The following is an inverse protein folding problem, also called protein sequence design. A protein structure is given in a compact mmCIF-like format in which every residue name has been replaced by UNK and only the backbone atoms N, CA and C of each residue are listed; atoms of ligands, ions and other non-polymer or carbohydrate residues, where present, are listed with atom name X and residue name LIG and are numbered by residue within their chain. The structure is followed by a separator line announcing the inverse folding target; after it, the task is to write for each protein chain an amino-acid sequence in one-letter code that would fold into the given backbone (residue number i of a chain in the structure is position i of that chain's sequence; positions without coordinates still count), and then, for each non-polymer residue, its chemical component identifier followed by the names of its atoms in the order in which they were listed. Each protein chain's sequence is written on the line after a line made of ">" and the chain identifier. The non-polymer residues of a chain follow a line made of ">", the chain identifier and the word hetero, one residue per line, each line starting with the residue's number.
data_IF_426404913341
#
_entry.id   IF_426404913341
#
_cell.length_a   1.000
_cell.length_b   1.000
_cell.length_c   1.000
_cell.angle_alpha   90.00
_cell.angle_beta   90.00
_cell.angle_gamma   90.00
#
_symmetry.space_group_name_H-M   'P 1'
#
loop_
_entity.id
_entity.type
_entity.pdbx_description
1 polymer ?
#
# COMPACT_ATOMS: atom_id res chain seq x y z
N UNK A 1 -7.05 -6.70 6.42
CA UNK A 1 -5.99 -7.36 5.19
C UNK A 1 -4.68 -7.47 5.67
N UNK A 2 -4.78 -8.64 6.58
CA UNK A 2 -2.86 -9.38 7.04
C UNK A 2 -3.38 -10.47 6.35
N UNK A 3 -1.73 -10.72 6.59
CA UNK A 3 -0.91 -11.88 5.57
C UNK A 3 -0.70 -11.50 3.69
N UNK A 4 -1.10 -10.48 3.04
CA UNK A 4 -0.14 -9.66 1.79
C UNK A 4 0.95 -9.57 1.55
N UNK A 5 1.86 -10.35 0.73
CA UNK A 5 2.67 -9.72 0.61
C UNK A 5 3.59 -8.35 0.11
N UNK A 6 3.92 -7.41 1.04
CA UNK A 6 3.80 -6.28 0.47
C UNK A 6 2.67 -5.33 1.24
N UNK A 7 1.71 -6.03 2.42
CA UNK A 7 0.58 -5.42 3.05
C UNK A 7 0.97 -5.29 4.49
N UNK A 8 1.42 -4.33 4.90
CA UNK A 8 1.87 -4.16 6.23
C UNK A 8 1.53 -4.71 7.44
N UNK A 9 2.16 -5.40 8.68
CA UNK A 9 1.27 -6.26 9.79
C UNK A 9 1.29 -5.13 10.63
N UNK A 10 -0.47 -4.80 11.36
CA UNK A 10 -0.46 -3.73 12.29
C UNK A 10 -0.14 -4.83 13.34
N UNK A 11 -0.18 -4.38 14.44
CA UNK A 11 0.58 -5.35 15.79
C UNK A 11 -0.43 -4.40 16.65
N UNK A 12 -0.71 -3.55 16.72
CA UNK A 12 -1.78 -2.47 17.58
C UNK A 12 -2.73 -1.37 16.70
N UNK A 13 -4.11 -1.34 17.12
CA UNK A 13 -4.22 -0.51 17.02
C UNK A 13 -5.22 -0.14 18.08
N UNK A 14 -5.47 1.32 18.36
CA UNK A 14 -6.01 2.12 19.60
C UNK A 14 -6.38 3.32 19.87
N UNK A 15 -7.07 3.92 20.60
CA UNK A 15 -6.76 5.19 21.09
C UNK A 15 -5.73 5.61 22.34
N UNK A 16 -5.02 6.47 21.83
CA UNK A 16 -4.41 6.96 23.40
C UNK A 16 -4.74 8.24 23.65
N UNK A 17 -5.51 8.78 24.51
CA UNK A 17 -5.70 10.37 24.53
C UNK A 17 -6.75 10.78 23.62
N UNK A 18 -6.21 11.75 23.19
CA UNK A 18 -7.45 12.28 21.80
C UNK A 18 -6.51 11.55 20.30
N UNK A 19 -6.01 10.84 20.39
CA UNK A 19 -5.31 10.10 19.26
C UNK A 19 -5.78 9.01 18.93
N UNK A 20 -6.05 8.59 17.56
CA UNK A 20 -5.92 6.83 17.26
C UNK A 20 -3.94 6.63 16.98
N UNK A 21 -3.94 5.62 17.70
CA UNK A 21 -2.97 4.87 17.39
C UNK A 21 -2.57 3.86 16.56
N UNK A 22 -1.89 3.28 15.58
CA UNK A 22 -1.54 2.07 14.85
C UNK A 22 -0.23 1.66 14.81
N UNK A 23 0.33 0.50 15.38
CA UNK A 23 1.89 0.51 15.63
C UNK A 23 1.85 -0.77 14.16
N UNK A 24 2.61 -0.85 13.90
CA UNK A 24 2.74 -1.70 12.50
C UNK A 24 4.21 -1.71 12.78
N UNK A 25 5.05 -2.41 11.31
CA UNK A 25 6.29 -2.65 10.99
C UNK A 25 6.82 -1.53 10.71
N UNK A 26 8.22 -1.39 10.63
CA UNK A 26 9.00 -0.19 10.52
C UNK A 26 9.56 -0.71 9.13
N UNK A 27 9.12 0.15 8.30
CA UNK A 27 9.41 0.26 6.46
C UNK A 27 10.83 1.29 6.27
N UNK A 28 11.33 1.22 4.97
CA UNK A 28 12.08 1.87 5.06
C UNK A 28 11.24 3.15 3.96
N UNK A 29 12.36 3.94 3.02
CA UNK A 29 11.91 4.91 2.42
C UNK A 29 10.80 4.56 1.34
N UNK A 30 9.95 5.40 0.87
CA UNK A 30 9.23 5.62 -0.05
C UNK A 30 9.34 5.96 -1.72
N UNK A 31 8.85 5.37 -2.63
CA UNK A 31 9.12 5.72 -3.68
C UNK A 31 9.74 7.18 -4.29
N UNK A 32 8.71 8.11 -3.12
CA UNK A 32 8.86 9.24 -3.62
C UNK A 32 10.31 9.79 -3.21
N UNK A 33 10.68 9.01 -1.97
CA UNK A 33 11.94 9.69 -1.64
C UNK A 33 13.26 8.87 -2.54
N UNK A 34 12.92 7.73 -2.56
CA UNK A 34 14.12 7.07 -3.35
C UNK A 34 14.27 7.68 -4.76
N UNK A 35 12.86 8.27 -5.60
CA UNK A 35 13.16 8.97 -6.57
C UNK A 35 13.70 10.40 -6.86
N UNK A 36 13.76 10.93 -5.40
CA UNK A 36 14.19 12.31 -5.06
C UNK A 36 15.71 11.99 -4.99
N UNK A 37 15.93 10.56 -4.23
CA UNK A 37 17.48 10.41 -4.10
C UNK A 37 18.32 10.21 -5.23
N UNK A 38 17.34 9.55 -6.34
CA UNK A 38 18.01 9.30 -7.50
C UNK A 38 18.26 10.62 -8.49
N UNK A 39 17.45 11.30 -7.94
CA UNK A 39 17.74 13.18 -9.20
C UNK A 39 16.58 13.13 -9.72
N UNK A 40 14.94 12.43 -9.35
CA UNK A 40 13.82 12.27 -10.11
C UNK A 40 13.98 11.47 -11.26
N UNK A 41 15.48 10.03 -11.22
CA UNK A 41 15.33 9.77 -12.37
C UNK A 41 15.69 8.30 -12.13
N UNK A 42 14.56 7.34 -12.88
CA UNK A 42 15.02 6.02 -12.88
C UNK A 42 14.82 5.27 -13.54
N UNK A 43 15.64 4.15 -13.98
CA UNK A 43 16.17 3.36 -15.20
C UNK A 43 14.87 3.11 -15.23
N UNK A 44 14.52 2.43 -17.02
CA UNK A 44 13.58 2.01 -16.81
C UNK A 44 13.67 0.78 -16.50
N UNK A 45 14.60 -0.04 -16.20
CA UNK A 45 14.47 -1.48 -15.98
C UNK A 45 14.11 -1.70 -14.34
N UNK A 46 14.44 -0.33 -13.67
CA UNK A 46 13.67 0.19 -12.32
C UNK A 46 12.45 0.54 -12.46
N UNK A 47 11.64 1.27 -13.58
CA UNK A 47 10.51 1.41 -13.38
C UNK A 47 9.63 0.22 -13.50
N UNK A 48 9.70 -0.82 -14.59
CA UNK A 48 9.24 -1.21 -15.08
C UNK A 48 9.05 -2.77 -13.74
N UNK A 49 10.03 -2.87 -13.01
CA UNK A 49 10.24 -3.84 -11.82
C UNK A 49 8.95 -2.75 -10.88
N UNK A 50 9.21 -1.45 -10.43
CA UNK A 50 8.60 -0.87 -9.49
C UNK A 50 7.09 -1.07 -10.21
N UNK A 51 6.63 -0.86 -11.00
CA UNK A 51 5.17 -0.89 -11.62
C UNK A 51 4.57 -2.37 -11.88
N UNK A 52 5.36 -3.43 -12.37
CA UNK A 52 5.00 -4.92 -11.72
C UNK A 52 4.62 -5.29 -10.13
N UNK A 53 5.54 -4.85 -9.54
CA UNK A 53 5.25 -4.48 -8.05
C UNK A 53 3.92 -3.98 -7.28
N UNK A 54 4.17 -2.54 -7.55
CA UNK A 54 2.68 -1.76 -7.38
C UNK A 54 1.39 -2.32 -8.30
N UNK A 55 1.05 -2.64 -9.46
CA UNK A 55 0.28 -3.41 -9.68
C UNK A 55 -0.23 -4.93 -8.59
N UNK A 56 0.72 -5.43 -8.41
CA UNK A 56 0.60 -6.82 -7.48
C UNK A 56 0.21 -6.60 -6.61
N UNK A 57 0.23 -5.06 -5.95
CA UNK A 57 -0.13 -5.26 -4.71
C UNK A 57 -1.49 -4.96 -4.99
N UNK A 58 -1.92 -3.57 -6.13
CA UNK A 58 -3.37 -3.68 -6.05
C UNK A 58 -3.86 -4.65 -6.23
N UNK A 59 -3.78 -5.70 -7.23
CA UNK A 59 -4.30 -7.03 -7.57
C UNK A 59 -5.00 -7.67 -5.83
N UNK A 60 -3.46 -7.79 -5.24
CA UNK A 60 -3.81 -8.05 -3.66
C UNK A 60 -5.40 -7.41 -3.79
N UNK A 61 -4.85 -5.92 -3.55
CA UNK A 61 -6.42 -5.01 -2.66
C UNK A 61 -7.41 -5.48 -3.07
N UNK A 62 -7.42 -5.48 -4.61
CA UNK A 62 -8.87 -5.27 -5.44
C UNK A 62 -9.46 -7.17 -5.07
N UNK A 63 -8.60 -8.16 -4.66
CA UNK A 63 -8.62 -9.61 -4.73
C UNK A 63 -9.60 -9.26 -3.03
N UNK A 64 -9.58 -8.40 -2.41
CA UNK A 64 -9.94 -8.37 -1.18
C UNK A 64 -11.42 -7.28 -1.31
N UNK A 65 -11.53 -6.89 -2.31
CA UNK A 65 -12.72 -6.22 -2.75
C UNK A 65 -12.60 -5.10 -2.03
N UNK A 66 -11.30 -4.26 -2.01
CA UNK A 66 -11.18 -3.19 -1.44
C UNK A 66 -10.36 -2.10 -2.79
N UNK A 67 -10.31 -1.11 -2.76
CA UNK A 67 -10.07 0.11 -3.69
C UNK A 67 -9.06 0.91 -2.70
N UNK A 68 -8.13 1.94 -3.34
CA UNK A 68 -7.19 2.45 -2.78
C UNK A 68 -7.50 3.48 -2.67
N UNK A 69 -7.70 3.89 -3.54
CA UNK A 69 -8.00 5.93 -4.40
C UNK A 69 -7.14 6.94 -3.50
N UNK A 70 -5.84 6.08 -3.20
CA UNK A 70 -5.11 7.46 -2.82
C UNK A 70 -3.65 6.68 -3.50
N UNK A 71 -3.86 6.07 -4.58
CA UNK A 71 -2.01 5.82 -4.90
C UNK A 71 -1.14 7.05 -5.77
N UNK A 72 -0.12 7.03 -4.82
CA UNK A 72 1.10 7.65 -5.56
C UNK A 72 2.08 6.95 -5.14
N UNK A 73 3.60 7.51 -5.27
CA UNK A 73 4.64 7.29 -4.91
C UNK A 73 4.58 7.27 -3.47
N UNK A 74 4.32 8.34 -2.64
CA UNK A 74 4.50 8.45 -0.83
C UNK A 74 3.58 7.54 -0.77
N UNK A 75 2.72 7.05 -1.04
CA UNK A 75 2.00 5.54 -0.36
C UNK A 75 2.69 4.45 -0.52
N UNK A 76 3.76 4.11 -1.41
CA UNK A 76 4.36 2.80 -2.01
C UNK A 76 6.01 2.84 -0.91
N UNK A 77 6.07 2.35 -0.18
CA UNK A 77 7.97 1.98 0.47
C UNK A 77 7.99 0.61 0.29
N UNK A 78 9.80 0.78 0.40
CA UNK A 78 10.36 -0.56 0.42
C UNK A 78 10.52 -1.08 2.13
N UNK A 79 11.13 -1.99 2.06
CA UNK A 79 11.13 -2.99 3.55
C UNK A 79 12.23 -2.69 3.56
N UNK A 80 12.71 -3.18 4.90
CA UNK A 80 14.08 -2.96 5.67
C UNK A 80 14.84 -4.48 5.26
N UNK A 81 16.18 -4.43 5.55
CA UNK A 81 17.20 -5.53 5.31
C UNK A 81 17.06 -6.54 4.67
N UNK A 82 16.44 -7.93 4.89
CA UNK A 82 15.90 -8.91 3.84
C UNK A 82 15.17 -8.39 3.10
N UNK A 83 13.80 -7.57 3.82
CA UNK A 83 12.70 -7.17 2.68
C UNK A 83 13.07 -6.52 1.99
N UNK A 84 14.33 -5.47 1.94
CA UNK A 84 14.01 -4.09 1.06
C UNK A 84 14.41 -4.20 -0.74
N UNK A 85 13.53 -5.39 -1.31
CA UNK A 85 13.26 -5.42 -2.17
C UNK A 85 11.75 -5.50 -2.21
N UNK A 86 11.14 -5.59 -1.50
CA UNK A 86 9.73 -5.79 -1.17
C UNK A 86 9.33 -4.62 -1.59
N UNK A 87 8.24 -4.40 -2.25
CA UNK A 87 7.25 -2.84 -2.14
C UNK A 87 6.25 -3.15 -1.10
N UNK A 88 6.13 -2.12 -0.36
CA UNK A 88 4.89 -2.26 0.39
C UNK A 88 3.62 -0.90 -0.05
N UNK A 89 2.41 -1.23 0.28
CA UNK A 89 1.17 -0.52 0.07
C UNK A 89 1.34 -0.02 1.16
N UNK A 90 0.81 1.41 1.30
CA UNK A 90 0.62 2.00 2.67
C UNK A 90 -0.80 2.96 2.70
N UNK A 91 -0.76 3.67 4.16
CA UNK A 91 -2.04 4.46 3.84
C UNK A 91 -3.47 4.01 3.18
N UNK A 92 -4.18 3.13 3.66
CA UNK A 92 -5.44 3.22 3.60
C UNK A 92 -6.41 3.74 3.81
N UNK A 93 -6.24 5.19 4.66
CA UNK A 93 -7.13 5.82 5.22
C UNK A 93 -8.41 6.04 4.18
N UNK A 94 -7.87 6.28 3.16
CA UNK A 94 -9.49 6.53 2.02
C UNK A 94 -9.39 5.00 1.03
N UNK A 95 -9.18 4.16 1.74
CA UNK A 95 -10.15 3.27 1.22
C UNK A 95 -11.25 2.57 1.62
N UNK A 96 -11.58 1.92 0.40
CA UNK A 96 -12.86 1.78 0.69
C UNK A 96 -13.55 0.19 -0.61
N UNK A 97 -14.33 -0.20 0.50
CA UNK A 97 -14.86 -1.37 -0.14
C UNK A 97 -16.09 -0.93 -1.47
N UNK A 98 -15.68 -2.10 -2.23
CA UNK A 98 -16.37 -1.15 -4.05
C UNK A 98 -17.06 -2.52 -4.55
N UNK A 99 -17.17 -3.34 -4.19
CA UNK A 99 -17.95 -5.13 -4.35
C UNK A 99 -18.11 -5.64 -2.55
N UNK A 100 -19.32 -6.75 -3.10
CA UNK A 100 -19.75 -7.42 -2.29
C UNK A 100 -18.87 -8.09 -2.28
N UNK A 101 -17.88 -8.83 -1.09
CA UNK A 101 -16.47 -9.55 -0.60
C UNK A 101 -17.00 -11.29 -1.02
N UNK A 102 -18.28 -11.32 -1.03
CA UNK A 102 -19.11 -12.74 -1.53
C UNK A 102 -19.80 -12.97 -2.88
N UNK A 103 -20.65 -11.98 -3.26
CA UNK A 103 -21.32 -11.48 -4.37
C UNK A 103 -20.40 -11.34 -5.63
N UNK A 104 -19.20 -10.38 -5.35
CA UNK A 104 -18.68 -9.54 -6.11
C UNK A 104 -19.32 -8.77 -7.21
N UNK A 105 -20.38 -8.04 -6.30
CA UNK A 105 -21.09 -7.38 -6.87
C UNK A 105 -20.59 -5.98 -6.56
N UNK A 106 -20.65 -5.02 -7.71
CA UNK A 106 -20.59 -3.45 -7.35
C UNK A 106 -21.34 -3.19 -6.39
N UNK A 107 -20.57 -2.15 -5.52
CA UNK A 107 -21.60 -1.27 -4.77
C UNK A 107 -22.41 -0.12 -5.57
N UNK A 108 -23.86 -0.03 -5.06
CA UNK A 108 -24.35 0.81 -6.00
C UNK A 108 -23.17 2.52 -5.88
N UNK A 109 -23.67 3.36 -6.84
CA UNK A 109 -22.80 4.50 -6.44
C UNK A 109 -23.86 5.70 -5.75
N UNK A 110 -23.56 5.96 -4.94
CA UNK A 110 -24.18 6.68 -3.70
C UNK A 110 -23.79 8.28 -3.95
N UNK A 111 -25.10 8.95 -4.32
CA UNK A 111 -24.13 10.61 -4.33
C UNK A 111 -24.33 11.51 -2.91
#
# INVERSE_FOLDING_TARGET
>A
MKGGIGIPNASYYGKEGNFNVMVMDLLGPSLEDLFCYCNRRFSLKTVCMLAREMILRLQYLHSKSFMHRDIKPDNFVVGLNKESNVVYLLDFGLSKRYRNPTTKEHIVYKL
#
